data_IF_369099919554
#
_entry.id   IF_369099919554
#
_cell.length_a   1.000
_cell.length_b   1.000
_cell.length_c   1.000
_cell.angle_alpha   90.00
_cell.angle_beta   90.00
_cell.angle_gamma   90.00
#
_symmetry.space_group_name_H-M   'P 1'
#
loop_
_entity.id
_entity.type
_entity.pdbx_description
1 polymer ?
#
# COMPACT_ATOMS: atom_id res chain seq x y z
N UNK A 1 5.39 12.38 -13.48
CA UNK A 1 5.71 11.01 -14.57
C UNK A 1 6.86 10.78 -15.40
N UNK A 2 7.85 10.34 -15.49
CA UNK A 2 8.44 9.51 -16.72
C UNK A 2 7.99 8.61 -17.58
N UNK A 3 7.87 8.24 -19.02
CA UNK A 3 7.04 7.34 -19.26
C UNK A 3 8.33 7.06 -20.76
N UNK A 4 8.45 6.00 -20.98
CA UNK A 4 9.36 5.57 -22.20
C UNK A 4 9.17 4.00 -22.57
N UNK A 5 9.42 3.86 -23.81
CA UNK A 5 9.08 2.38 -24.62
C UNK A 5 10.81 1.61 -24.05
N UNK A 6 11.60 2.69 -23.82
CA UNK A 6 12.86 1.69 -22.97
C UNK A 6 13.15 2.17 -22.33
N UNK A 7 13.71 0.80 -21.05
CA UNK A 7 14.23 1.13 -19.64
C UNK A 7 15.45 1.58 -19.85
N UNK A 8 16.50 1.94 -20.88
CA UNK A 8 17.37 3.02 -20.95
C UNK A 8 17.49 4.34 -20.63
N UNK A 9 16.12 4.71 -21.48
CA UNK A 9 15.78 6.30 -21.71
C UNK A 9 15.18 6.50 -19.86
N UNK A 10 14.58 5.88 -19.22
CA UNK A 10 14.28 6.19 -17.89
C UNK A 10 15.70 5.97 -17.21
N UNK A 11 16.09 5.44 -17.31
CA UNK A 11 17.61 5.15 -16.60
C UNK A 11 18.33 6.59 -17.31
N UNK A 12 18.16 7.36 -18.21
CA UNK A 12 18.47 8.64 -18.62
C UNK A 12 18.33 9.85 -17.62
N UNK A 13 17.06 9.63 -17.74
CA UNK A 13 16.38 10.86 -17.00
C UNK A 13 16.43 10.04 -15.67
N UNK A 14 16.87 9.31 -15.29
CA UNK A 14 16.78 8.85 -13.97
C UNK A 14 18.64 9.92 -12.86
N UNK A 15 19.43 9.43 -14.00
CA UNK A 15 20.15 10.03 -14.04
C UNK A 15 20.79 11.55 -13.70
N UNK A 16 20.26 12.18 -15.16
CA UNK A 16 19.93 13.43 -15.48
C UNK A 16 19.01 13.93 -13.46
N UNK A 17 18.23 13.40 -13.12
CA UNK A 17 17.41 14.11 -11.88
C UNK A 17 18.33 13.78 -10.63
N UNK A 18 19.16 12.91 -10.53
CA UNK A 18 20.18 12.22 -9.85
C UNK A 18 21.24 13.44 -9.85
N UNK A 19 22.38 14.16 -11.13
CA UNK A 19 22.68 15.28 -10.84
C UNK A 19 22.30 16.44 -9.72
N UNK A 20 21.19 16.67 -9.95
CA UNK A 20 20.65 17.54 -9.04
C UNK A 20 21.01 17.13 -7.66
N UNK A 21 21.54 17.99 -6.88
CA UNK A 21 22.47 17.62 -5.48
C UNK A 21 21.29 17.94 -4.78
N UNK A 22 20.91 17.01 -3.66
CA UNK A 22 20.05 17.28 -2.62
C UNK A 22 20.62 18.27 -1.75
N UNK A 23 19.30 18.81 -0.53
CA UNK A 23 19.58 19.52 0.49
C UNK A 23 20.55 19.39 1.21
N UNK A 24 21.03 17.88 1.60
CA UNK A 24 21.86 17.86 2.46
C UNK A 24 22.78 16.43 1.99
N UNK A 25 23.85 16.79 2.21
CA UNK A 25 25.01 16.15 1.82
C UNK A 25 25.15 15.04 1.67
N UNK A 26 24.50 14.62 2.85
CA UNK A 26 24.03 12.61 3.71
C UNK A 26 22.97 12.40 3.55
N UNK A 27 22.00 13.06 2.87
CA UNK A 27 20.68 12.57 2.72
C UNK A 27 20.88 11.06 1.76
N UNK A 28 20.61 10.33 1.82
CA UNK A 28 20.32 8.94 1.03
C UNK A 28 18.81 9.59 -0.47
N UNK A 29 19.29 8.89 -1.35
CA UNK A 29 18.56 8.76 -2.60
C UNK A 29 17.44 7.74 -2.35
N UNK A 30 16.32 7.60 -2.02
CA UNK A 30 15.62 6.79 -2.34
C UNK A 30 14.70 6.18 -3.57
N UNK A 31 15.39 5.27 -4.14
CA UNK A 31 14.79 4.55 -5.13
C UNK A 31 13.99 3.17 -4.84
N UNK A 32 12.74 3.17 -5.16
CA UNK A 32 11.76 2.34 -4.63
C UNK A 32 11.99 1.66 -5.67
N UNK A 33 12.30 0.41 -5.88
CA UNK A 33 12.01 -1.00 -7.16
C UNK A 33 11.31 -2.48 -6.74
N UNK A 34 11.11 -2.96 -7.55
CA UNK A 34 10.55 -4.50 -7.41
C UNK A 34 10.90 -5.56 -6.95
N UNK A 35 12.13 -5.60 -7.20
CA UNK A 35 13.02 -6.46 -7.02
C UNK A 35 14.40 -6.84 -7.20
N UNK A 36 14.96 -7.56 -6.36
CA UNK A 36 16.36 -7.26 -6.28
C UNK A 36 16.80 -7.05 -8.06
N UNK A 37 16.82 -7.87 -8.72
CA UNK A 37 17.29 -7.92 -10.26
C UNK A 37 16.89 -6.97 -10.67
N UNK A 38 16.03 -5.84 -10.67
CA UNK A 38 16.42 -4.23 -10.90
C UNK A 38 16.64 -3.90 -9.99
N UNK A 39 17.01 -3.95 -8.50
CA UNK A 39 18.09 -3.12 -8.09
C UNK A 39 19.57 -3.37 -8.41
N UNK A 40 19.85 -4.21 -8.74
CA UNK A 40 20.94 -4.75 -8.92
C UNK A 40 21.60 -4.24 -10.38
N UNK A 41 20.46 -4.33 -11.10
CA UNK A 41 20.74 -3.59 -12.71
C UNK A 41 20.72 -2.01 -12.24
N UNK A 42 20.18 -1.37 -11.80
CA UNK A 42 19.72 0.12 -12.00
C UNK A 42 21.19 0.12 -11.09
N UNK A 43 21.71 -0.31 -10.48
CA UNK A 43 23.34 0.29 -9.59
C UNK A 43 23.91 0.13 -10.83
N UNK A 44 24.45 -1.05 -11.35
CA UNK A 44 25.23 -1.00 -12.53
C UNK A 44 25.03 0.56 -13.67
N UNK A 45 24.08 0.52 -14.19
CA UNK A 45 23.23 1.13 -14.86
C UNK A 45 23.64 2.59 -14.60
N UNK A 46 23.09 3.04 -13.43
CA UNK A 46 23.58 4.45 -13.11
C UNK A 46 24.87 4.44 -12.75
N UNK A 47 25.87 3.71 -12.37
CA UNK A 47 27.22 3.35 -12.18
C UNK A 47 27.84 4.13 -13.54
N UNK A 48 27.52 3.40 -14.43
CA UNK A 48 27.82 3.28 -15.72
C UNK A 48 27.76 4.36 -16.57
N UNK A 49 26.70 5.39 -15.87
CA UNK A 49 26.40 6.55 -16.54
C UNK A 49 27.08 8.30 -16.09
N UNK A 50 26.88 7.67 -14.30
CA UNK A 50 27.53 8.74 -13.53
C UNK A 50 29.06 8.49 -12.93
N UNK A 51 29.37 7.75 -13.42
CA UNK A 51 30.68 6.89 -12.96
C UNK A 51 31.08 6.44 -11.10
N UNK A 52 30.62 6.85 -11.07
CA UNK A 52 30.50 6.40 -8.97
C UNK A 52 28.96 6.74 -8.84
N UNK A 53 28.40 5.63 -8.10
CA UNK A 53 27.12 6.03 -7.41
C UNK A 53 27.21 5.42 -5.91
N UNK A 54 27.17 6.34 -5.34
CA UNK A 54 26.63 6.52 -3.81
C UNK A 54 25.69 6.85 -3.43
N UNK A 55 25.53 6.49 -2.09
CA UNK A 55 24.71 7.59 -1.28
C UNK A 55 22.78 6.81 -1.51
N UNK A 56 22.86 5.69 -2.64
CA UNK A 56 21.53 5.65 -3.00
C UNK A 56 20.68 4.41 -1.69
N UNK A 57 19.63 4.41 -1.63
CA UNK A 57 18.94 3.16 -0.87
C UNK A 57 17.89 2.67 -2.33
N UNK A 58 17.83 1.30 -1.98
CA UNK A 58 16.88 0.66 -3.45
C UNK A 58 15.91 0.03 -2.34
N UNK A 59 14.57 0.37 -1.38
CA UNK A 59 13.86 -0.52 -0.94
C UNK A 59 13.10 -0.78 -2.11
N UNK A 60 11.79 -1.89 -1.19
CA UNK A 60 10.68 -2.36 -1.97
C UNK A 60 9.82 -1.77 -1.48
N UNK A 61 8.17 -1.62 -1.97
CA UNK A 61 7.38 -0.33 -2.05
C UNK A 61 7.14 -0.67 -0.26
N UNK A 62 6.32 -2.13 0.26
CA UNK A 62 6.35 -1.80 1.77
C UNK A 62 6.96 -1.80 2.39
N UNK A 63 8.49 -2.18 2.64
CA UNK A 63 9.10 -1.36 3.34
C UNK A 63 9.50 0.04 3.45
N UNK A 64 9.42 0.48 2.04
CA UNK A 64 9.55 2.20 2.12
C UNK A 64 8.16 2.83 2.63
N UNK A 65 7.08 2.34 2.48
CA UNK A 65 6.03 2.62 3.36
C UNK A 65 6.46 2.18 4.69
N UNK A 66 6.22 1.46 5.48
CA UNK A 66 6.90 0.67 6.57
C UNK A 66 7.74 2.06 7.91
N UNK A 67 9.23 2.49 6.70
CA UNK A 67 9.99 3.17 7.33
C UNK A 67 9.23 4.82 6.98
N UNK A 68 8.32 5.02 6.06
CA UNK A 68 7.90 6.34 6.12
C UNK A 68 6.61 6.27 6.82
N UNK A 69 5.60 5.24 7.58
CA UNK A 69 4.54 5.36 8.57
C UNK A 69 5.57 5.65 9.89
N UNK A 70 6.62 4.66 10.07
CA UNK A 70 7.26 5.09 11.32
C UNK A 70 8.19 6.97 11.65
N UNK A 71 8.46 7.34 10.77
CA UNK A 71 8.80 8.87 10.60
C UNK A 71 8.40 9.79 10.79
N UNK A 72 7.11 9.30 10.25
CA UNK A 72 5.87 10.67 10.25
C UNK A 72 4.95 10.36 11.61
N UNK A 73 4.34 9.31 11.95
CA UNK A 73 3.57 8.92 12.90
C UNK A 73 4.17 8.85 14.19
N UNK A 74 5.23 8.60 14.73
CA UNK A 74 6.34 8.25 15.64
C UNK A 74 6.99 10.10 15.78
N UNK A 75 7.35 10.30 14.86
CA UNK A 75 7.50 12.12 14.56
C UNK A 75 6.50 12.55 14.95
N UNK A 76 5.52 12.53 14.50
CA UNK A 76 4.45 13.58 15.23
C UNK A 76 3.99 12.67 16.44
N UNK A 77 3.94 11.64 16.99
CA UNK A 77 3.81 11.65 18.56
C UNK A 77 4.72 12.71 19.40
N UNK A 78 5.60 12.36 19.27
CA UNK A 78 6.79 13.08 19.83
C UNK A 78 6.43 14.76 20.14
N UNK A 79 6.06 15.34 18.95
CA UNK A 79 5.29 16.48 19.03
C UNK A 79 4.24 17.21 19.76
N UNK A 80 3.10 16.48 20.02
CA UNK A 80 1.90 16.36 20.86
C UNK A 80 2.37 16.46 22.11
N UNK A 81 3.61 15.53 22.49
CA UNK A 81 3.85 15.76 24.29
C UNK A 81 4.70 16.62 24.11
N UNK A 82 5.27 17.97 23.83
CA UNK A 82 5.97 19.26 23.66
C UNK A 82 4.84 20.01 23.43
N UNK A 83 3.42 19.93 23.39
CA UNK A 83 2.42 21.04 23.17
C UNK A 83 1.48 21.03 24.41
N UNK A 84 1.51 19.73 25.51
CA UNK A 84 0.96 20.37 26.59
C UNK A 84 1.37 20.33 27.57
N UNK A 85 2.44 20.93 27.83
CA UNK A 85 3.49 21.34 28.84
C UNK A 85 3.55 22.86 29.32
N UNK A 86 3.08 24.29 29.27
CA UNK A 86 2.57 24.94 30.29
C UNK A 86 2.03 24.87 31.31
N UNK A 87 2.93 24.74 32.47
CA UNK A 87 1.89 24.69 33.89
C UNK A 87 3.19 24.36 34.54
N UNK A 88 4.26 25.65 35.32
CA UNK A 88 4.77 25.24 36.71
C UNK A 88 5.86 24.32 36.77
N UNK A 89 7.05 24.82 36.70
CA UNK A 89 8.65 23.86 37.03
C UNK A 89 8.45 23.46 38.35
N UNK A 90 8.93 22.18 38.35
CA UNK A 90 10.08 21.93 39.38
C UNK A 90 10.80 21.49 38.86
N UNK A 91 12.72 21.46 38.88
CA UNK A 91 13.18 21.08 38.45
C UNK A 91 13.64 19.86 38.99
N UNK A 92 14.74 18.96 38.59
CA UNK A 92 15.45 17.56 38.72
C UNK A 92 16.34 17.19 37.72
N UNK A 93 17.10 16.98 37.68
CA UNK A 93 18.03 16.10 37.44
C UNK A 93 18.16 15.47 36.05
N UNK A 94 19.33 16.05 34.88
CA UNK A 94 19.69 15.17 33.95
C UNK A 94 20.08 13.88 33.93
N UNK A 95 19.84 12.63 32.97
CA UNK A 95 20.45 11.42 32.64
C UNK A 95 20.71 11.61 31.07
N UNK A 96 22.13 12.14 30.96
CA UNK A 96 22.20 11.55 29.33
C UNK A 96 22.48 10.45 29.14
N UNK A 97 21.76 9.83 27.86
CA UNK A 97 21.88 8.34 27.71
C UNK A 97 23.38 8.42 26.49
N UNK A 98 24.64 7.28 27.06
CA UNK A 98 26.16 7.43 26.87
C UNK A 98 26.14 7.02 25.55
N UNK A 99 26.88 8.03 24.80
CA UNK A 99 27.49 7.33 23.67
C UNK A 99 28.54 6.76 24.22
N UNK A 100 28.33 5.09 22.83
CA UNK A 100 29.15 4.04 23.10
C UNK A 100 30.99 4.57 22.40
N UNK A 101 31.54 5.39 22.65
CA UNK A 101 33.22 5.22 22.12
C UNK A 101 33.79 3.65 22.12
N UNK A 102 34.16 3.08 21.15
CA UNK A 102 35.05 2.13 21.31
C UNK A 102 36.31 2.57 20.10
N UNK A 103 37.64 2.74 20.86
CA UNK A 103 38.94 3.10 20.10
C UNK A 103 39.44 1.76 19.92
N UNK A 104 39.60 0.99 18.39
CA UNK A 104 41.29 0.99 17.98
C UNK A 104 41.74 0.05 19.00
N UNK A 105 41.87 -1.18 18.01
CA UNK A 105 43.50 -2.26 17.32
C UNK A 105 42.79 -3.07 16.58
N UNK A 106 43.86 -3.43 15.46
CA UNK A 106 44.89 -3.29 15.34
C UNK A 106 44.93 -4.46 14.00
N UNK A 107 45.25 -4.19 12.56
CA UNK A 107 45.48 -4.44 10.97
C UNK A 107 45.49 -6.20 11.16
N UNK A 108 45.07 -6.33 9.67
CA UNK A 108 44.59 -7.64 8.93
C UNK A 108 44.21 -7.39 7.36
N UNK A 109 45.30 -7.41 7.18
CA UNK A 109 45.11 -7.14 5.37
C UNK A 109 44.28 -8.30 4.66
N UNK A 110 42.82 -8.11 4.23
CA UNK A 110 42.48 -9.16 3.32
C UNK A 110 41.62 -8.47 2.18
N UNK A 111 42.16 -8.20 0.91
CA UNK A 111 41.02 -7.74 -0.12
C UNK A 111 39.95 -8.54 -0.30
N UNK A 112 38.86 -8.49 -0.27
CA UNK A 112 37.44 -9.61 -0.27
C UNK A 112 36.30 -8.85 -1.15
N UNK A 113 36.37 -8.52 -2.19
CA UNK A 113 35.37 -8.70 -3.02
C UNK A 113 33.81 -8.54 -2.14
N UNK A 114 33.21 -7.38 -2.30
CA UNK A 114 32.44 -6.47 -2.15
C UNK A 114 30.96 -7.00 -1.49
N UNK A 115 30.44 -7.77 -0.65
CA UNK A 115 29.31 -8.04 0.00
C UNK A 115 28.09 -7.20 -0.45
N UNK A 116 27.15 -7.26 -1.26
CA UNK A 116 25.69 -6.22 -1.31
C UNK A 116 25.50 -6.67 0.12
N UNK A 117 25.42 -5.43 1.05
CA UNK A 117 25.15 -5.55 2.33
C UNK A 117 23.45 -5.27 1.99
N UNK A 118 23.03 -6.80 2.18
CA UNK A 118 21.08 -6.98 2.75
C UNK A 118 21.13 -6.19 3.81
N UNK A 119 20.74 -4.28 3.69
CA UNK A 119 20.19 -4.11 4.59
C UNK A 119 19.81 -5.00 5.85
N UNK A 120 20.25 -5.26 6.86
CA UNK A 120 20.39 -5.92 8.29
C UNK A 120 18.49 -5.52 9.19
N UNK A 121 17.64 -6.86 9.47
CA UNK A 121 16.70 -6.35 10.18
C UNK A 121 17.34 -5.41 11.25
N UNK A 122 17.00 -4.01 11.22
CA UNK A 122 16.37 -3.36 12.28
C UNK A 122 15.75 -4.10 13.06
N UNK A 123 16.15 -4.16 14.65
CA UNK A 123 15.33 -5.07 15.61
C UNK A 123 14.37 -3.68 16.01
N UNK A 124 13.43 -3.53 15.23
CA UNK A 124 12.14 -2.73 16.17
C UNK A 124 11.12 -3.32 16.31
N UNK A 125 10.38 -3.47 16.99
CA UNK A 125 9.04 -4.23 17.34
C UNK A 125 8.56 -4.61 16.04
N UNK A 126 8.76 -6.25 16.65
CA UNK A 126 8.01 -7.25 15.47
C UNK A 126 6.46 -6.35 14.92
N UNK A 127 6.52 -6.06 13.92
CA UNK A 127 4.62 -5.90 13.34
C UNK A 127 3.74 -7.06 13.35
N UNK A 128 3.27 -6.78 14.61
CA UNK A 128 2.00 -8.01 14.90
C UNK A 128 1.57 -8.13 13.65
N UNK A 129 1.38 -7.48 12.72
CA UNK A 129 0.43 -7.71 11.24
C UNK A 129 1.33 -8.47 10.23
N UNK A 130 2.35 -9.17 10.84
CA UNK A 130 3.06 -9.58 9.77
C UNK A 130 2.97 -11.09 9.80
N UNK A 131 2.86 -11.71 8.34
CA UNK A 131 2.57 -12.59 7.99
C UNK A 131 2.44 -14.07 9.11
N UNK A 132 3.95 -13.83 9.38
CA UNK A 132 4.50 -14.55 10.48
C UNK A 132 3.62 -14.73 11.77
N UNK A 133 3.94 -13.18 12.00
CA UNK A 133 3.06 -13.25 13.84
C UNK A 133 1.30 -13.29 13.33
N UNK A 134 0.99 -13.17 12.37
CA UNK A 134 -0.45 -13.47 11.85
C UNK A 134 -0.59 -14.84 11.91
N UNK A 135 0.46 -16.14 11.63
CA UNK A 135 0.21 -16.80 11.28
C UNK A 135 -0.13 -17.84 13.21
N UNK A 136 1.28 -17.63 13.82
CA UNK A 136 1.10 -17.89 14.87
C UNK A 136 0.00 -17.49 16.00
N UNK A 137 -0.61 -15.85 15.65
CA UNK A 137 -1.52 -15.68 16.39
C UNK A 137 -2.64 -16.28 15.88
N UNK A 138 -3.36 -16.93 14.49
CA UNK A 138 -4.64 -17.07 13.81
C UNK A 138 -4.46 -18.49 14.60
N UNK A 139 -3.53 -18.85 14.82
CA UNK A 139 -3.32 -20.71 15.01
C UNK A 139 -3.60 -21.23 16.41
N UNK A 140 -3.27 -19.64 17.35
CA UNK A 140 -3.79 -19.78 18.40
C UNK A 140 -5.21 -19.57 19.22
N UNK A 141 -5.56 -18.44 18.06
CA UNK A 141 -7.29 -17.82 17.84
C UNK A 141 -8.29 -18.67 17.61
N UNK A 142 -7.84 -19.35 16.85
CA UNK A 142 -8.82 -20.14 15.51
C UNK A 142 -9.43 -21.62 16.21
N UNK A 143 -8.75 -22.37 17.03
CA UNK A 143 -9.29 -23.29 17.31
C UNK A 143 -10.46 -23.00 18.97
N UNK A 144 -10.67 -22.09 19.49
CA UNK A 144 -11.17 -21.67 20.13
C UNK A 144 -12.48 -20.71 20.16
N UNK A 145 -12.79 -21.18 18.41
CA UNK A 145 -13.86 -19.94 17.37
C UNK A 145 -14.47 -20.93 16.83
N UNK A 146 -14.19 -21.99 16.31
CA UNK A 146 -14.51 -23.40 15.47
C UNK A 146 -16.45 -23.44 16.08
N UNK A 147 -16.84 -23.13 17.08
CA UNK A 147 -18.19 -23.75 17.19
C UNK A 147 -18.85 -22.40 16.98
N UNK A 148 -18.17 -21.34 16.70
CA UNK A 148 -19.12 -19.87 16.52
C UNK A 148 -19.49 -20.45 15.22
N UNK A 149 -21.04 -19.53 14.47
CA UNK A 149 -21.62 -19.76 13.34
C UNK A 149 -20.80 -18.97 12.18
N UNK A 150 -20.28 -19.35 10.95
CA UNK A 150 -19.67 -19.18 10.13
C UNK A 150 -18.26 -19.99 9.59
N UNK A 151 -17.86 -20.36 11.11
CA UNK A 151 -16.59 -21.34 11.03
C UNK A 151 -17.03 -22.99 10.48
N UNK A 152 -18.06 -23.16 9.48
CA UNK A 152 -18.61 -25.03 9.49
C UNK A 152 -17.67 -25.25 8.71
N UNK A 153 -17.51 -24.49 7.74
CA UNK A 153 -16.51 -24.90 6.24
C UNK A 153 -14.86 -25.19 7.19
N UNK A 154 -14.49 -24.24 7.90
CA UNK A 154 -12.93 -24.36 8.37
C UNK A 154 -12.96 -25.56 9.55
N UNK A 155 -14.06 -25.87 10.56
CA UNK A 155 -14.07 -26.83 11.33
C UNK A 155 -14.29 -28.18 10.83
N UNK A 156 -15.41 -28.51 9.70
CA UNK A 156 -15.31 -29.21 8.76
C UNK A 156 -13.42 -29.95 8.48
N UNK A 157 -12.78 -28.59 7.70
CA UNK A 157 -11.82 -29.07 7.07
C UNK A 157 -10.65 -29.90 8.00
N UNK A 158 -10.70 -29.22 9.13
CA UNK A 158 -9.76 -29.62 10.24
C UNK A 158 -10.08 -30.96 11.40
N UNK A 159 -11.79 -31.15 10.76
CA UNK A 159 -12.05 -32.66 11.95
C UNK A 159 -11.93 -33.38 10.44
N UNK A 160 -11.18 -33.18 9.29
CA UNK A 160 -10.93 -34.26 8.70
C UNK A 160 -9.16 -34.93 8.53
N UNK A 161 -8.92 -34.59 9.79
CA UNK A 161 -7.89 -34.96 9.96
C UNK A 161 -7.59 -36.14 10.53
N UNK A 162 -6.68 -37.35 10.02
CA UNK A 162 -6.77 -38.50 10.62
C UNK A 162 -6.76 -38.76 12.08
N UNK A 163 -5.39 -38.07 12.56
CA UNK A 163 -4.92 -37.78 13.62
C UNK A 163 -4.88 -36.69 14.63
N UNK A 164 -4.42 -35.91 15.74
CA UNK A 164 -4.11 -34.91 16.04
C UNK A 164 -3.20 -34.18 16.07
N UNK A 165 -1.86 -34.74 15.32
CA UNK A 165 -0.88 -34.46 14.47
C UNK A 165 -0.60 -33.48 12.94
N UNK A 166 -1.76 -34.52 12.16
CA UNK A 166 -2.36 -34.04 11.03
C UNK A 166 -3.37 -32.74 11.31
N UNK A 167 -3.55 -33.32 12.76
CA UNK A 167 -5.27 -31.77 12.75
C UNK A 167 -4.01 -30.10 12.85
N UNK A 168 -2.91 -30.82 13.62
CA UNK A 168 -2.25 -29.68 14.42
C UNK A 168 -1.44 -29.18 13.16
N UNK A 169 -1.13 -29.52 11.96
CA UNK A 169 -0.35 -29.50 10.66
C UNK A 169 -1.20 -28.59 9.84
N UNK A 170 -2.72 -29.38 9.93
CA UNK A 170 -3.45 -28.50 8.66
C UNK A 170 -3.75 -27.03 9.75
N UNK A 171 -4.00 -27.19 11.13
CA UNK A 171 -4.33 -26.01 11.24
C UNK A 171 -3.08 -24.80 11.11
N UNK A 172 -2.05 -25.33 11.01
CA UNK A 172 -0.79 -24.27 10.95
C UNK A 172 -0.94 -23.63 9.46
N UNK A 173 -1.15 -24.59 8.16
CA UNK A 173 -0.63 -24.60 6.85
C UNK A 173 -1.96 -23.57 7.04
N UNK A 174 -3.22 -23.64 7.27
CA UNK A 174 -4.34 -23.13 6.86
C UNK A 174 -4.22 -21.59 7.34
N UNK A 175 -3.88 -21.66 9.16
CA UNK A 175 -3.29 -20.27 9.20
C UNK A 175 -2.65 -19.66 9.07
N UNK A 176 -1.50 -20.12 8.19
CA UNK A 176 -0.53 -19.43 7.17
C UNK A 176 -1.04 -18.81 5.67
N UNK A 177 -1.91 -19.84 4.61
CA UNK A 177 -3.04 -19.43 4.16
C UNK A 177 -3.86 -18.01 4.52
N UNK A 178 -4.31 -18.16 5.57
CA UNK A 178 -5.25 -16.77 6.01
C UNK A 178 -4.24 -15.69 6.67
N UNK A 179 -3.32 -16.17 7.27
CA UNK A 179 -2.15 -14.61 7.54
C UNK A 179 -2.20 -14.23 6.06
N UNK A 180 -1.74 -15.17 4.99
CA UNK A 180 -1.60 -14.13 3.40
C UNK A 180 -2.62 -13.75 2.84
N UNK A 181 -3.45 -14.19 2.99
CA UNK A 181 -4.68 -13.80 2.32
C UNK A 181 -5.22 -11.85 3.06
N UNK A 182 -4.80 -12.16 4.63
CA UNK A 182 -5.18 -11.07 5.31
C UNK A 182 -4.24 -9.97 4.53
N UNK A 183 -3.06 -9.96 4.67
CA UNK A 183 -2.13 -9.46 4.28
C UNK A 183 -2.00 -8.33 2.87
N UNK A 184 -2.50 -9.86 2.10
CA UNK A 184 -2.52 -8.95 0.79
C UNK A 184 -4.11 -8.18 0.67
N UNK A 185 -5.27 -8.80 1.63
CA UNK A 185 -6.32 -7.90 1.49
C UNK A 185 -6.51 -6.54 2.41
N UNK A 186 -5.64 -6.58 3.25
CA UNK A 186 -5.60 -5.31 3.77
C UNK A 186 -5.03 -3.97 2.74
N UNK A 187 -4.18 -4.44 1.97
CA UNK A 187 -3.57 -3.64 0.90
C UNK A 187 -4.52 -3.41 -0.36
N UNK A 188 -5.37 -4.39 -0.16
CA UNK A 188 -5.98 -4.26 -1.62
C UNK A 188 -7.56 -3.80 -1.57
N UNK A 189 -8.33 -3.98 0.07
CA UNK A 189 -9.20 -3.12 0.10
C UNK A 189 -9.18 -2.55 1.78
N UNK A 190 -8.39 -1.18 1.68
CA UNK A 190 -8.46 -0.97 2.80
C UNK A 190 -9.42 -0.32 3.30
N UNK A 191 -10.16 -0.10 2.61
CA UNK A 191 -11.60 0.76 3.04
C UNK A 191 -12.62 -0.14 3.73
N UNK A 192 -12.96 -0.83 3.14
CA UNK A 192 -13.52 -2.36 4.06
C UNK A 192 -13.07 -2.92 5.59
N UNK A 193 -11.85 -2.73 4.97
CA UNK A 193 -11.27 -3.23 6.35
C UNK A 193 -11.44 -2.54 7.73
N UNK A 194 -11.24 -0.87 7.37
CA UNK A 194 -11.16 0.08 8.12
C UNK A 194 -12.97 0.64 8.75
N UNK A 195 -14.00 0.05 7.54
CA UNK A 195 -15.50 0.39 7.70
C UNK A 195 -15.95 -0.83 8.77
N UNK A 196 -15.28 -1.54 8.97
CA UNK A 196 -15.78 -3.29 9.35
C UNK A 196 -16.43 -4.20 8.66
N UNK A 197 -16.72 -3.62 7.62
CA UNK A 197 -17.86 -4.32 6.53
C UNK A 197 -16.59 -5.26 5.45
N UNK A 198 -15.68 -6.05 6.48
CA UNK A 198 -14.72 -6.84 5.43
C UNK A 198 -15.57 -8.14 5.75
N UNK A 199 -16.00 -8.60 4.52
CA UNK A 199 -16.87 -9.74 3.93
C UNK A 199 -18.17 -10.10 5.12
N UNK A 200 -18.68 -9.10 5.13
CA UNK A 200 -19.95 -9.46 5.94
C UNK A 200 -20.80 -8.41 5.71
N UNK A 201 -21.85 -8.75 4.70
CA UNK A 201 -22.82 -7.59 5.01
C UNK A 201 -24.07 -7.42 5.87
N UNK A 202 -23.77 -6.65 7.02
CA UNK A 202 -24.74 -6.23 7.91
C UNK A 202 -24.77 -6.34 9.36
N UNK A 203 -23.38 -5.47 9.79
CA UNK A 203 -23.03 -4.61 11.31
C UNK A 203 -23.91 -3.57 10.94
N UNK A 204 -24.69 -3.41 10.50
CA UNK A 204 -25.27 -2.12 11.01
C UNK A 204 -25.86 -2.21 12.27
N UNK A 205 -25.32 -0.97 12.73
CA UNK A 205 -25.62 -0.75 14.39
C UNK A 205 -24.73 -1.50 15.53
N UNK A 206 -23.78 -0.83 15.60
CA UNK A 206 -23.05 -0.17 17.19
C UNK A 206 -21.57 0.36 16.65
N UNK A 207 -22.14 1.31 15.76
CA UNK A 207 -21.38 2.86 16.13
C UNK A 207 -21.84 3.49 17.43
N UNK A 208 -20.75 3.64 18.30
CA UNK A 208 -20.73 4.32 19.32
C UNK A 208 -21.43 5.71 19.53
N UNK A 209 -22.66 5.57 20.59
CA UNK A 209 -23.32 6.46 20.93
C UNK A 209 -22.64 7.58 21.49
N UNK A 210 -22.95 9.13 21.17
CA UNK A 210 -22.56 10.04 21.95
C UNK A 210 -23.43 10.94 21.35
N UNK A 211 -24.25 11.69 22.28
CA UNK A 211 -25.78 12.59 22.37
C UNK A 211 -25.67 14.15 21.25
N UNK A 212 -27.18 14.47 21.11
CA UNK A 212 -27.20 16.01 20.70
C UNK A 212 -27.99 16.01 20.06
N UNK A 213 -29.56 16.11 19.82
CA UNK A 213 -30.56 17.00 19.49
C UNK A 213 -31.63 16.66 18.86
N UNK A 214 -32.92 16.87 19.68
CA UNK A 214 -34.23 16.22 19.68
C UNK A 214 -35.13 17.49 18.75
N UNK A 215 -36.10 16.60 18.13
CA UNK A 215 -37.50 17.34 17.72
C UNK A 215 -37.25 18.66 16.30
N UNK A 216 -38.35 18.57 15.34
CA UNK A 216 -39.73 18.18 15.60
C UNK A 216 -39.95 18.12 14.06
N UNK A 217 -41.24 17.13 13.34
CA UNK A 217 -42.19 17.60 12.70
C UNK A 217 -42.79 18.81 11.54
N UNK A 218 -43.47 18.07 10.67
CA UNK A 218 -44.68 18.08 10.27
C UNK A 218 -44.77 17.76 9.14
N UNK A 219 -45.66 16.97 8.65
CA UNK A 219 -46.50 16.12 7.39
C UNK A 219 -47.18 17.31 6.40
N UNK A 220 -47.13 17.32 5.14
CA UNK A 220 -48.71 17.78 4.53
C UNK A 220 -48.32 17.36 2.78
N UNK A 221 -49.10 16.09 2.85
CA UNK A 221 -50.20 15.86 1.93
C UNK A 221 -49.92 16.33 0.20
N UNK A 222 -49.71 15.55 -1.07
CA UNK A 222 -50.16 16.01 -2.31
C UNK A 222 -49.73 14.93 -3.24
N UNK A 223 -50.52 13.99 -3.88
CA UNK A 223 -50.15 12.93 -4.97
C UNK A 223 -51.11 13.15 -6.07
N UNK A 224 -50.72 13.61 -7.08
CA UNK A 224 -51.40 12.08 -7.88
C UNK A 224 -50.37 12.04 -8.65
N UNK A 225 -50.57 10.34 -9.17
CA UNK A 225 -50.71 9.16 -10.35
C UNK A 225 -49.83 9.09 -10.99
N UNK A 226 -48.71 7.99 -11.42
CA UNK A 226 -48.86 7.01 -12.75
C UNK A 226 -47.47 7.20 -13.23
N UNK A 227 -47.37 5.86 -12.63
CA UNK A 227 -45.90 5.22 -13.64
C UNK A 227 -46.31 3.73 -12.78
N UNK A 228 -45.93 2.42 -13.87
CA UNK A 228 -45.93 1.31 -13.29
C UNK A 228 -45.08 0.34 -12.10
N UNK A 229 -45.21 -0.58 -11.66
CA UNK A 229 -44.01 -0.94 -10.60
C UNK A 229 -42.88 -1.52 -11.27
N UNK A 230 -42.21 -0.60 -10.73
CA UNK A 230 -40.47 -0.96 -11.63
C UNK A 230 -39.71 -1.45 -10.51
N UNK A 231 -39.39 -2.74 -9.94
CA UNK A 231 -38.50 -3.82 -9.21
C UNK A 231 -38.32 -3.24 -8.09
N UNK A 232 -39.10 -3.35 -7.08
CA UNK A 232 -38.57 -3.10 -5.26
C UNK A 232 -36.44 -3.88 -5.43
N UNK A 233 -35.50 -3.04 -4.96
CA UNK A 233 -34.64 -4.04 -4.93
C UNK A 233 -34.59 -4.78 -4.17
N UNK A 234 -35.10 -6.32 -4.30
CA UNK A 234 -35.30 -7.23 -3.57
C UNK A 234 -33.84 -8.09 -3.21
N UNK A 235 -33.40 -7.55 -1.92
CA UNK A 235 -32.02 -7.78 -0.90
C UNK A 235 -32.48 -9.82 -1.28
N UNK A 236 -31.31 -10.24 -2.05
CA UNK A 236 -31.57 -11.53 -2.47
C UNK A 236 -30.65 -12.13 -1.12
N UNK A 237 -31.65 -13.35 -0.67
CA UNK A 237 -31.36 -13.91 0.57
C UNK A 237 -30.00 -14.36 0.27
N UNK A 238 -28.90 -14.64 1.43
CA UNK A 238 -27.95 -14.43 1.38
C UNK A 238 -27.40 -16.48 0.86
N UNK A 239 -26.77 -16.34 -0.36
CA UNK A 239 -26.23 -17.95 -0.76
C UNK A 239 -25.55 -18.72 0.43
N UNK A 240 -25.63 -19.81 0.47
CA UNK A 240 -25.02 -20.45 1.40
C UNK A 240 -23.31 -20.62 1.56
N UNK A 241 -23.23 -19.79 0.55
CA UNK A 241 -21.55 -19.73 0.48
C UNK A 241 -21.57 -18.22 1.41
N UNK A 242 -22.30 -17.34 1.39
CA UNK A 242 -21.82 -16.19 1.82
C UNK A 242 -22.04 -16.57 3.67
N UNK A 243 -22.82 -17.53 3.71
CA UNK A 243 -23.05 -18.10 5.44
C UNK A 243 -21.72 -18.13 5.92
N UNK A 244 -20.56 -19.03 5.03
CA UNK A 244 -19.41 -19.53 5.44
C UNK A 244 -18.08 -18.99 5.64
N UNK A 245 -18.78 -17.39 5.10
CA UNK A 245 -17.53 -16.16 4.50
C UNK A 245 -17.67 -15.24 5.57
N UNK A 246 -18.23 -15.26 6.83
CA UNK A 246 -18.40 -14.21 7.84
C UNK A 246 -17.34 -14.54 9.31
N UNK A 247 -16.66 -15.87 9.00
CA UNK A 247 -15.56 -15.84 9.60
C UNK A 247 -14.59 -15.26 9.38
N UNK A 248 -14.13 -14.75 8.89
CA UNK A 248 -13.42 -13.90 8.39
C UNK A 248 -13.10 -12.56 8.83
N UNK A 249 -14.27 -11.83 8.63
CA UNK A 249 -14.14 -10.52 9.65
C UNK A 249 -14.41 -10.41 11.38
N UNK A 250 -15.03 -11.92 11.88
CA UNK A 250 -14.83 -12.14 13.34
C UNK A 250 -13.44 -12.25 13.79
N UNK A 251 -12.59 -13.35 12.87
CA UNK A 251 -11.42 -13.31 13.00
C UNK A 251 -10.39 -12.55 13.13
N UNK A 252 -10.83 -11.13 11.80
CA UNK A 252 -9.80 -10.46 12.07
C UNK A 252 -10.22 -9.57 12.88
N UNK A 253 -11.30 -9.28 13.40
CA UNK A 253 -11.58 -8.54 14.46
C UNK A 253 -11.20 -8.87 15.70
N UNK A 254 -11.03 -10.30 15.74
CA UNK A 254 -10.33 -11.33 16.55
C UNK A 254 -9.04 -10.49 16.96
N UNK A 255 -8.29 -10.56 15.83
CA UNK A 255 -7.06 -10.30 15.71
C UNK A 255 -6.34 -8.99 15.72
N UNK A 256 -7.20 -8.12 15.80
CA UNK A 256 -7.58 -6.49 16.37
C UNK A 256 -7.18 -6.28 17.65
N UNK A 257 -8.35 -7.20 17.94
CA UNK A 257 -8.64 -7.50 19.49
C UNK A 257 -7.22 -7.61 20.45
N UNK A 258 -6.76 -8.11 19.36
CA UNK A 258 -5.58 -9.19 20.37
C UNK A 258 -4.22 -8.42 20.09
N UNK A 259 -4.13 -7.70 19.52
CA UNK A 259 -2.62 -6.54 19.24
C UNK A 259 -3.23 -5.20 19.21
N UNK A 260 -4.13 -5.15 18.83
CA UNK A 260 -4.28 -3.47 18.37
C UNK A 260 -4.88 -3.04 17.39
N UNK A 261 -5.34 -1.59 16.97
CA UNK A 261 -5.72 -1.78 15.18
C UNK A 261 -4.61 -1.15 14.79
N UNK A 262 -3.63 -0.92 15.40
CA UNK A 262 -2.44 -0.56 14.37
C UNK A 262 -1.71 -1.55 13.08
N UNK A 263 -3.31 -1.75 12.44
CA UNK A 263 -2.65 -2.59 11.32
C UNK A 263 -2.37 -1.53 9.93
N UNK A 264 -1.62 -2.36 8.79
CA UNK A 264 -1.04 -1.10 7.49
C UNK A 264 -2.63 -0.77 7.50
N UNK A 265 -3.61 -0.67 7.05
CA UNK A 265 -4.46 0.65 6.57
C UNK A 265 -4.86 1.27 7.65
N UNK A 266 -5.06 1.37 9.10
CA UNK A 266 -5.08 2.35 9.92
C UNK A 266 -3.86 2.99 10.05
N UNK A 267 -2.99 2.40 9.63
CA UNK A 267 -1.35 3.22 9.61
C UNK A 267 -1.15 4.11 8.51
N UNK A 268 -1.79 3.62 7.19
CA UNK A 268 -2.30 4.37 5.92
C UNK A 268 -2.94 5.50 6.26
N UNK A 269 -4.39 5.22 6.71
CA UNK A 269 -5.26 6.55 7.13
C UNK A 269 -4.70 7.76 7.54
N UNK A 270 -4.05 7.37 9.01
CA UNK A 270 -3.72 8.63 9.73
C UNK A 270 -2.43 9.08 9.28
N UNK A 271 -1.58 8.20 8.50
CA UNK A 271 -0.41 9.11 8.08
C UNK A 271 -0.62 9.84 6.88
N UNK A 272 -1.86 9.78 6.42
CA UNK A 272 -2.92 10.51 5.09
C UNK A 272 -3.14 11.78 5.96
N UNK A 273 -3.86 11.36 7.03
CA UNK A 273 -4.43 12.29 7.80
C UNK A 273 -3.48 13.41 8.14
N UNK A 274 -2.50 12.88 8.65
CA UNK A 274 -1.00 13.59 9.19
C UNK A 274 -0.26 14.46 7.87
N UNK A 275 -0.38 14.07 6.69
CA UNK A 275 0.61 14.59 5.64
C UNK A 275 -0.65 15.94 5.11
N UNK A 276 -1.64 15.78 5.08
CA UNK A 276 -2.97 16.39 4.10
C UNK A 276 -2.94 17.76 5.64
N UNK A 277 -2.81 17.38 6.58
CA UNK A 277 -2.81 18.32 8.17
C UNK A 277 -1.18 19.60 7.81
N UNK A 278 -0.56 18.76 7.55
CA UNK A 278 1.02 19.12 7.45
C UNK A 278 0.82 20.30 5.72
N UNK A 279 0.12 19.78 4.74
CA UNK A 279 0.12 20.35 3.71
C UNK A 279 -0.33 21.67 3.82
N UNK A 280 -2.01 21.35 4.26
CA UNK A 280 -2.56 22.77 4.58
C UNK A 280 -1.95 23.86 5.21
N UNK A 281 -0.84 23.46 6.35
CA UNK A 281 -0.08 24.45 7.16
C UNK A 281 1.33 24.77 6.12
N UNK A 282 1.41 24.55 5.04
CA UNK A 282 2.45 25.03 4.60
C UNK A 282 3.59 24.02 4.88
N UNK A 283 3.48 23.04 5.60
CA UNK A 283 4.44 22.15 5.99
C UNK A 283 5.11 21.64 5.53
N UNK A 284 6.63 20.78 5.68
CA UNK A 284 6.63 19.54 5.09
C UNK A 284 6.60 18.78 5.97
N UNK A 285 6.47 17.08 6.46
CA UNK A 285 6.63 16.27 7.86
C UNK A 285 8.23 16.04 7.55
N UNK A 286 8.52 15.82 8.81
CA UNK A 286 9.86 15.46 9.21
C UNK A 286 10.31 14.16 8.71
N UNK A 287 11.33 13.84 8.27
CA UNK A 287 11.71 12.21 8.37
C UNK A 287 11.26 11.45 7.31
N UNK A 288 10.78 12.47 6.29
CA UNK A 288 10.70 12.16 4.27
C UNK A 288 11.50 12.73 3.86
N UNK A 289 12.00 11.48 2.84
CA UNK A 289 13.04 11.80 2.13
C UNK A 289 12.73 13.25 1.02
N UNK A 290 13.96 13.78 0.44
CA UNK A 290 13.38 15.22 -0.36
C UNK A 290 12.93 14.77 -1.47
N UNK A 291 13.16 13.60 -2.30
CA UNK A 291 12.92 13.19 -2.88
C UNK A 291 12.25 11.47 -3.48
N UNK A 292 11.78 10.89 -4.32
CA UNK A 292 11.19 9.66 -4.44
C UNK A 292 11.22 9.26 -5.67
N UNK A 293 11.95 8.51 -6.28
CA UNK A 293 12.42 8.10 -7.44
C UNK A 293 11.19 6.41 -7.43
N UNK A 294 10.38 6.22 -8.13
CA UNK A 294 9.67 4.63 -8.31
C UNK A 294 10.43 4.50 -9.46
N UNK A 295 11.47 3.09 -9.83
CA UNK A 295 11.62 2.32 -11.35
C UNK A 295 11.04 1.04 -10.95
N UNK A 296 10.57 1.28 -12.24
CA UNK A 296 10.66 -0.38 -12.91
C UNK A 296 9.53 -0.92 -12.52
N UNK A 297 8.49 -0.10 -11.77
CA UNK A 297 6.55 -0.69 -11.33
C UNK A 297 6.18 -0.78 -12.24
N UNK A 298 5.15 -2.27 -12.68
CA UNK A 298 4.50 -2.51 -13.30
C UNK A 298 3.22 -2.57 -12.77
N UNK A 299 2.92 -2.64 -11.65
CA UNK A 299 1.83 -2.84 -10.80
C UNK A 299 2.26 -2.22 -9.28
N UNK A 300 0.77 -1.34 -8.70
CA UNK A 300 0.84 -0.76 -7.58
C UNK A 300 -0.14 -1.50 -6.45
N UNK A 301 -0.67 -1.94 -5.61
CA UNK A 301 -2.12 -1.78 -4.99
C UNK A 301 -2.68 -0.22 -4.67
N UNK A 302 -3.99 0.09 -5.26
CA UNK A 302 -4.90 1.04 -4.63
C UNK A 302 -3.95 1.68 -3.80
N UNK A 303 -3.70 1.19 -2.16
CA UNK A 303 -3.55 1.73 -1.21
C UNK A 303 -2.27 2.61 -1.38
N UNK A 304 -1.32 1.93 -1.74
CA UNK A 304 0.02 2.34 -2.37
C UNK A 304 0.13 3.96 -3.42
N UNK A 305 -1.18 3.76 -4.08
CA UNK A 305 -1.03 4.80 -4.99
C UNK A 305 -1.43 6.08 -4.42
N UNK A 306 -2.43 5.93 -3.23
CA UNK A 306 -3.06 7.06 -2.86
C UNK A 306 -1.65 7.44 -1.42
N UNK A 307 -1.40 6.38 -1.14
CA UNK A 307 -0.42 6.73 -0.25
C UNK A 307 0.68 7.88 -1.49
N UNK A 308 1.12 7.37 -2.72
CA UNK A 308 2.06 8.28 -3.26
C UNK A 308 1.26 9.42 -3.78
N UNK A 309 0.08 9.46 -4.36
CA UNK A 309 -0.47 10.68 -3.96
C UNK A 309 -0.56 11.81 -2.68
N UNK A 310 -0.57 11.18 -1.65
CA UNK A 310 -0.81 11.96 -0.53
C UNK A 310 1.01 12.12 -0.68
N UNK A 311 1.68 11.80 -0.45
CA UNK A 311 3.08 12.01 -0.37
C UNK A 311 3.53 12.43 -1.19
N UNK A 312 2.96 12.86 -2.59
CA UNK A 312 3.76 13.77 -4.05
C UNK A 312 3.43 15.56 -3.35
N UNK A 313 2.40 15.84 -2.47
CA UNK A 313 1.77 17.34 -2.60
C UNK A 313 3.47 17.67 -1.24
N UNK A 314 4.07 16.33 -0.72
CA UNK A 314 5.01 17.05 0.17
C UNK A 314 6.28 16.77 -0.65
N UNK A 315 6.70 16.29 -1.05
CA UNK A 315 8.33 15.65 -2.03
C UNK A 315 7.56 15.57 -3.25
N UNK A 316 8.84 15.62 -4.07
CA UNK A 316 9.12 15.27 -5.49
C UNK A 316 9.31 13.46 -5.81
N UNK A 317 7.88 13.53 -5.65
CA UNK A 317 7.47 11.68 -6.62
C UNK A 317 8.02 11.92 -7.46
N UNK A 318 8.80 10.86 -8.63
CA UNK A 318 8.73 10.73 -9.70
C UNK A 318 8.61 8.98 -9.80
N UNK A 319 7.60 8.35 -10.55
CA UNK A 319 7.09 7.35 -11.44
C UNK A 319 8.07 7.32 -12.95
N UNK A 320 8.71 6.19 -12.98
CA UNK A 320 9.45 5.48 -14.16
C UNK A 320 8.87 4.92 -14.62
N UNK A 321 8.32 4.51 -15.31
CA UNK A 321 7.09 3.57 -16.70
C UNK A 321 7.65 3.56 -17.80
N UNK A 322 7.68 2.26 -17.90
CA UNK A 322 7.89 1.46 -19.05
C UNK A 322 6.16 1.13 -19.72
N UNK A 323 6.47 2.15 -20.98
CA UNK A 323 5.20 2.26 -21.68
C UNK A 323 5.07 2.04 -23.15
N UNK A 324 5.01 0.95 -23.78
CA UNK A 324 5.38 0.43 -24.67
C UNK A 324 4.55 1.42 -25.80
N UNK A 325 3.70 2.69 -25.81
CA UNK A 325 3.06 3.31 -26.28
C UNK A 325 2.77 4.90 -25.82
N UNK A 326 3.25 6.05 -26.56
CA UNK A 326 2.90 7.10 -26.15
C UNK A 326 1.55 7.93 -25.98
N UNK A 327 0.97 7.24 -26.66
CA UNK A 327 -1.28 7.10 -26.45
C UNK A 327 -1.65 7.10 -25.69
N UNK A 328 -2.34 7.52 -25.31
CA UNK A 328 -3.21 6.86 -24.40
C UNK A 328 -3.79 5.34 -24.49
N UNK A 329 -3.66 4.52 -23.77
CA UNK A 329 -4.13 2.90 -24.10
C UNK A 329 -4.67 2.50 -23.03
N UNK A 330 -5.03 3.05 -21.80
CA UNK A 330 -6.23 2.64 -20.89
C UNK A 330 -7.52 1.95 -21.37
N UNK A 331 -7.99 2.82 -22.58
CA UNK A 331 -9.29 2.63 -23.54
C UNK A 331 -8.97 1.64 -24.09
N UNK A 332 -8.27 0.93 -24.77
CA UNK A 332 -7.66 -0.41 -25.68
C UNK A 332 -8.24 -1.86 -25.09
N UNK A 333 -9.58 -2.52 -25.49
CA UNK A 333 -9.69 -3.50 -24.50
C UNK A 333 -9.93 -4.62 -25.45
N UNK A 334 -9.93 -5.64 -24.91
CA UNK A 334 -9.57 -6.95 -25.66
C UNK A 334 -10.55 -7.14 -26.15
N UNK A 335 -10.62 -8.39 -28.03
CA UNK A 335 -11.69 -8.77 -27.95
C UNK A 335 -12.50 -9.77 -27.28
N UNK A 336 -12.05 -10.14 -26.14
CA UNK A 336 -12.87 -10.98 -25.24
C UNK A 336 -13.99 -10.38 -24.45
N UNK A 337 -13.40 -9.08 -23.62
CA UNK A 337 -13.88 -8.28 -23.27
C UNK A 337 -14.59 -6.99 -23.96
N UNK A 338 -14.65 -6.46 -25.33
CA UNK A 338 -15.41 -6.13 -25.86
C UNK A 338 -16.84 -6.65 -26.66
N UNK A 339 -16.67 -7.83 -26.54
CA UNK A 339 -17.80 -9.17 -27.27
C UNK A 339 -18.77 -9.16 -25.78
N UNK A 340 -18.05 -9.17 -24.18
CA UNK A 340 -18.88 -9.05 -22.89
C UNK A 340 -19.72 -8.02 -22.81
N UNK A 341 -19.02 -6.94 -23.04
CA UNK A 341 -19.49 -5.35 -23.06
C UNK A 341 -20.81 -4.74 -24.09
N UNK A 342 -20.21 -5.79 -25.56
CA UNK A 342 -21.73 -5.80 -26.34
C UNK A 342 -22.72 -6.35 -26.05
N UNK A 343 -23.05 -7.55 -25.03
CA UNK A 343 -23.80 -8.15 -24.36
C UNK A 343 -24.33 -7.68 -23.60
N UNK A 344 -24.42 -6.42 -22.76
CA UNK A 344 -24.39 -5.81 -22.11
C UNK A 344 -25.13 -4.42 -22.23
N UNK A 345 -25.22 -3.73 -23.32
CA UNK A 345 -25.99 -2.71 -23.79
C UNK A 345 -25.20 -1.10 -22.96
N UNK A 346 -24.02 -1.46 -22.85
CA UNK A 346 -23.23 0.01 -22.76
C UNK A 346 -22.54 0.36 -24.30
N UNK A 347 -22.78 0.93 -24.90
CA UNK A 347 -23.18 1.05 -26.58
C UNK A 347 -21.02 2.12 -26.53
N UNK A 348 -20.16 1.97 -25.65
CA UNK A 348 -18.96 2.66 -25.94
C UNK A 348 -18.20 2.12 -26.61
N UNK A 349 -17.58 2.56 -28.10
CA UNK A 349 -16.65 1.74 -29.20
C UNK A 349 -15.37 1.65 -28.58
N UNK A 350 -15.16 0.99 -27.92
CA UNK A 350 -13.74 0.48 -27.34
C UNK A 350 -12.87 1.02 -28.89
N UNK A 351 -11.91 1.61 -28.50
CA UNK A 351 -10.41 2.31 -29.60
C UNK A 351 -10.21 0.79 -29.77
N UNK A 352 -10.01 1.07 -31.30
CA UNK A 352 -9.27 -0.25 -31.78
C UNK A 352 -7.73 -0.10 -31.58
N UNK A 353 -7.37 -0.83 -30.51
CA UNK A 353 -5.67 -0.71 -30.22
C UNK A 353 -5.39 -1.39 -30.66
N UNK A 354 -3.86 -1.84 -30.53
CA UNK A 354 -3.52 -3.36 -31.02
C UNK A 354 -3.22 -4.64 -30.45
N UNK A 355 -3.95 -5.68 -30.98
CA UNK A 355 -4.31 -6.82 -30.61
C UNK A 355 -3.73 -7.58 -29.47
N UNK A 356 -2.58 -7.23 -29.23
CA UNK A 356 -1.05 -7.77 -27.94
C UNK A 356 -1.29 -6.91 -26.77
N UNK A 357 -1.70 -5.87 -27.31
CA UNK A 357 -1.35 -4.72 -26.27
C UNK A 357 -2.67 -4.93 -25.10
N UNK A 358 -3.72 -5.22 -26.11
CA UNK A 358 -4.80 -5.35 -25.55
C UNK A 358 -5.07 -6.71 -24.70
N UNK A 359 -4.68 -7.30 -25.09
CA UNK A 359 -4.21 -8.96 -24.38
C UNK A 359 -3.59 -9.24 -23.31
N UNK A 360 -2.69 -8.29 -22.92
CA UNK A 360 -1.21 -8.33 -21.71
C UNK A 360 -1.01 -7.10 -21.43
N UNK A 361 -1.81 -6.15 -21.64
CA UNK A 361 -1.26 -4.76 -21.13
C UNK A 361 -2.40 -4.68 -19.82
N UNK A 362 -3.41 -5.58 -19.41
CA UNK A 362 -4.65 -5.38 -18.39
C UNK A 362 -3.75 -4.32 -17.38
N UNK A 363 -2.46 -4.94 -17.12
CA UNK A 363 -1.77 -4.62 -15.57
C UNK A 363 -1.42 -2.91 -15.72
N UNK A 364 -0.82 -2.84 -16.89
CA UNK A 364 -0.25 -1.61 -16.65
C UNK A 364 -1.51 -0.46 -17.13
N UNK A 365 -2.80 -1.05 -17.75
CA UNK A 365 -4.02 -0.33 -17.86
C UNK A 365 -4.55 0.07 -16.54
N UNK A 366 -4.65 -1.06 -15.38
CA UNK A 366 -5.25 -1.24 -13.80
C UNK A 366 -4.27 -0.01 -13.67
N UNK A 367 -2.94 -0.11 -13.23
CA UNK A 367 -2.04 0.79 -12.92
C UNK A 367 -2.27 2.32 -13.38
N UNK A 368 -2.37 2.55 -14.67
CA UNK A 368 -2.76 3.90 -15.15
C UNK A 368 -3.88 4.34 -14.86
N UNK A 369 -5.32 3.79 -14.99
CA UNK A 369 -6.14 3.83 -14.11
C UNK A 369 -6.55 4.46 -12.69
N UNK A 370 -5.60 3.71 -11.60
CA UNK A 370 -5.45 3.77 -10.65
C UNK A 370 -4.82 5.37 -10.53
N UNK A 371 -3.71 5.22 -11.01
CA UNK A 371 -2.88 6.88 -10.97
C UNK A 371 -3.48 7.69 -11.29
N UNK A 372 -4.46 7.96 -12.52
CA UNK A 372 -5.12 9.12 -12.69
C UNK A 372 -6.86 9.35 -11.92
N UNK A 373 -7.55 8.12 -11.58
CA UNK A 373 -7.78 8.76 -10.29
C UNK A 373 -7.47 8.84 -8.96
N UNK A 374 -5.90 8.69 -8.72
CA UNK A 374 -5.90 9.05 -7.65
C UNK A 374 -5.17 10.66 -7.53
N UNK A 375 -4.82 11.31 -8.98
CA UNK A 375 -5.15 12.86 -8.89
C UNK A 375 -4.38 13.27 -9.76
N UNK A 376 -3.90 14.62 -9.87
CA UNK A 376 -3.03 15.00 -10.75
C UNK A 376 -1.43 14.93 -11.21
N UNK A 377 -1.37 14.59 -12.02
CA UNK A 377 0.27 13.99 -12.38
C UNK A 377 0.71 15.16 -13.18
N UNK A 378 1.98 15.52 -13.56
CA UNK A 378 2.80 16.61 -14.55
C UNK A 378 3.86 15.33 -15.22
N UNK A 379 3.51 15.49 -16.96
CA UNK A 379 4.79 14.41 -17.41
C UNK A 379 6.13 15.26 -17.45
N UNK A 380 7.00 14.38 -16.65
CA UNK A 380 8.43 14.75 -17.05
C UNK A 380 9.07 14.49 -18.43
N UNK A 381 9.51 15.10 -19.10
CA UNK A 381 10.40 15.28 -20.33
C UNK A 381 11.82 15.47 -19.65
N UNK A 382 12.77 14.55 -19.83
CA UNK A 382 14.42 15.14 -19.59
C UNK A 382 14.76 16.01 -20.79
N UNK A 383 15.24 17.28 -20.29
CA UNK A 383 15.55 18.33 -20.96
C UNK A 383 14.53 19.23 -22.11
N UNK A 384 13.41 18.83 -21.73
CA UNK A 384 12.14 19.35 -22.86
C UNK A 384 12.24 18.44 -23.92
N UNK A 385 13.08 16.79 -24.17
CA UNK A 385 12.81 16.11 -24.79
C UNK A 385 11.73 14.83 -24.74
N UNK A 386 11.23 13.99 -25.42
CA UNK A 386 10.26 13.07 -25.40
C UNK A 386 11.18 11.94 -24.81
N UNK A 387 10.92 11.16 -24.07
CA UNK A 387 11.53 9.66 -23.59
C UNK A 387 11.33 8.60 -24.45
N UNK A 388 10.78 8.88 -25.72
CA UNK A 388 10.34 7.49 -25.95
C UNK A 388 10.71 7.78 -27.55
N UNK A 389 11.56 6.47 -27.59
CA UNK A 389 12.46 5.96 -28.90
C UNK A 389 11.65 5.46 -30.37
N UNK A 390 11.76 5.88 -31.47
CA UNK A 390 10.93 5.14 -32.60
C UNK A 390 11.44 3.94 -33.07
N UNK A 391 10.90 3.21 -33.33
CA UNK A 391 11.44 1.76 -34.10
C UNK A 391 12.20 2.07 -35.23
N UNK A 392 13.59 1.88 -34.88
CA UNK A 392 14.29 1.38 -35.21
C UNK A 392 15.28 1.86 -35.62
N UNK A 393 15.31 3.06 -34.34
CA UNK A 393 16.97 3.93 -33.70
C UNK A 393 17.71 2.93 -32.18
#
# INVERSE_FOLDING_TARGET
MARSNRTEELVGALADALKRPLGSSTAPEVIVVQSRGMARWLQQALAMRLGVLAGCEFPFPRRFFDDAFAAVLDGAAGSEVAGAGNGTAAGVGGASRPRSDVAGAGNGTAAGVGGVGVGGDGAGALDPFAPEQLTLAIAALLPGRLDRPGYGSVARYLDAAEDDAARGLRLLQLSEQIAHAFDQQIVYRPEQVLAGTWFGRGAAGTASQAPGAASEARATTGAPLGTPPGTTPQASAPSASDADEGWQGDLFGALVGRHGDDHVARRAARWIEVLEGAGNAGQRAAGLPERLSLFGVASLPPLYVKLLAALGQHIDVTLYLLSPTREYWGDVRSRREARRDRARKDGMVAAEGHPLLASWGRLSRELQEQIEEAGHYDEVTSAGTDLYVEPGE
#
